data_IF_031472059989
#
_entry.id   IF_031472059989
#
_cell.length_a   1.000
_cell.length_b   1.000
_cell.length_c   1.000
_cell.angle_alpha   90.00
_cell.angle_beta   90.00
_cell.angle_gamma   90.00
#
_symmetry.space_group_name_H-M   'P 1'
#
loop_
_entity.id
_entity.type
_entity.pdbx_description
1 polymer ?
#
# COMPACT_ATOMS: atom_id res chain seq x y z
N UNK A 1 -4.30 18.61 25.61
CA UNK A 1 -3.78 19.88 25.58
C UNK A 1 -2.53 20.36 25.99
N UNK A 2 -2.44 19.54 27.37
CA UNK A 2 -1.40 19.86 28.08
C UNK A 2 0.03 18.64 27.63
N UNK A 3 0.09 17.94 26.41
CA UNK A 3 0.96 16.82 26.35
C UNK A 3 1.52 17.44 24.93
N UNK A 4 2.95 17.63 24.61
CA UNK A 4 3.25 18.06 23.35
C UNK A 4 2.96 16.95 22.11
N UNK A 5 2.06 16.76 21.68
CA UNK A 5 2.15 15.71 20.39
C UNK A 5 2.12 16.42 19.74
N UNK A 6 2.67 15.78 18.31
CA UNK A 6 3.30 16.26 16.61
C UNK A 6 1.87 16.07 16.14
N UNK A 7 1.31 14.75 16.13
CA UNK A 7 0.39 14.34 15.59
C UNK A 7 -0.83 13.50 16.14
N UNK A 8 -2.03 13.83 15.87
CA UNK A 8 -3.24 13.37 16.59
C UNK A 8 -4.05 12.84 15.79
N UNK A 9 -4.31 11.14 15.93
CA UNK A 9 -4.79 10.28 15.01
C UNK A 9 -6.23 10.30 15.37
N UNK A 10 -7.59 10.50 15.03
CA UNK A 10 -8.86 10.27 15.69
C UNK A 10 -9.08 8.62 14.46
N UNK A 11 -9.49 7.95 15.07
CA UNK A 11 -9.94 6.98 14.55
C UNK A 11 -11.34 7.02 14.90
N UNK A 12 -12.41 6.62 14.23
CA UNK A 12 -14.16 7.05 13.66
C UNK A 12 -14.52 4.90 13.97
N UNK A 13 -15.47 4.91 14.76
CA UNK A 13 -16.23 3.53 14.26
C UNK A 13 -15.87 3.10 12.75
N UNK A 14 -16.13 2.00 12.61
CA UNK A 14 -15.69 1.30 11.46
C UNK A 14 -17.37 0.88 10.92
N UNK A 15 -18.53 1.39 10.31
CA UNK A 15 -19.48 1.08 9.53
C UNK A 15 -19.58 0.30 8.13
N UNK A 16 -20.32 -0.63 8.14
CA UNK A 16 -20.76 -1.10 6.83
C UNK A 16 -22.01 -0.43 6.04
N UNK A 17 -22.29 0.74 6.32
CA UNK A 17 -23.36 1.03 5.57
C UNK A 17 -23.21 2.88 6.17
N UNK A 18 -23.32 3.99 5.40
CA UNK A 18 -23.24 5.53 5.73
C UNK A 18 -24.66 5.63 6.14
N UNK A 19 -24.91 6.09 7.12
CA UNK A 19 -25.71 6.59 8.36
C UNK A 19 -25.90 8.17 8.84
N UNK A 20 -26.97 8.79 8.61
CA UNK A 20 -26.77 9.39 9.28
C UNK A 20 -26.31 10.41 10.35
N UNK A 21 -26.24 9.26 11.39
CA UNK A 21 -25.59 9.78 12.97
C UNK A 21 -24.09 9.85 13.07
N UNK A 22 -23.80 8.64 11.81
CA UNK A 22 -22.10 8.91 11.69
C UNK A 22 -21.64 10.10 11.11
N UNK A 23 -22.75 10.75 9.80
CA UNK A 23 -22.21 11.36 9.22
C UNK A 23 -21.97 13.37 9.93
N UNK A 24 -23.13 12.84 10.79
CA UNK A 24 -23.19 13.96 12.12
C UNK A 24 -22.48 13.81 12.94
N UNK A 25 -22.07 12.76 13.13
CA UNK A 25 -20.53 12.83 14.38
C UNK A 25 -19.49 13.03 13.48
N UNK A 26 -19.00 12.64 12.31
CA UNK A 26 -17.61 13.27 11.69
C UNK A 26 -18.10 14.78 11.77
N UNK A 27 -18.94 15.13 10.85
CA UNK A 27 -19.44 16.74 10.95
C UNK A 27 -19.09 17.80 12.25
N UNK A 28 -19.23 16.81 13.84
CA UNK A 28 -19.12 17.44 14.73
C UNK A 28 -17.65 17.52 15.05
N UNK A 29 -17.25 16.21 14.91
CA UNK A 29 -15.60 16.71 15.13
C UNK A 29 -14.87 17.60 14.72
N UNK A 30 -15.10 17.43 12.93
CA UNK A 30 -14.44 18.53 12.30
C UNK A 30 -14.70 19.98 12.31
N UNK A 31 -16.08 20.64 13.48
CA UNK A 31 -16.26 22.20 13.91
C UNK A 31 -15.46 22.01 15.44
N UNK A 32 -14.97 21.13 15.71
CA UNK A 32 -14.58 21.27 17.27
C UNK A 32 -12.90 21.39 17.05
N UNK A 33 -12.41 20.49 15.92
CA UNK A 33 -11.19 20.18 15.53
C UNK A 33 -10.72 20.46 14.68
N UNK A 34 -9.80 21.57 13.76
CA UNK A 34 -9.28 21.93 12.58
C UNK A 34 -8.14 20.61 12.43
N UNK A 35 -9.05 19.89 11.39
CA UNK A 35 -8.25 18.57 10.68
C UNK A 35 -7.69 18.66 9.40
N UNK A 36 -6.42 18.36 9.56
CA UNK A 36 -5.42 18.43 8.29
C UNK A 36 -5.59 17.27 7.48
N UNK A 37 -6.00 16.25 7.50
CA UNK A 37 -6.24 15.26 6.89
C UNK A 37 -7.24 14.12 7.50
N UNK A 38 -8.38 14.53 6.34
CA UNK A 38 -9.49 13.18 6.39
C UNK A 38 -9.40 12.18 5.21
N UNK A 39 -8.74 10.85 5.94
CA UNK A 39 -8.72 9.78 4.99
C UNK A 39 -9.74 8.64 5.31
N UNK A 40 -10.56 8.43 3.99
CA UNK A 40 -11.48 7.27 4.33
C UNK A 40 -10.76 6.39 3.67
N UNK A 41 -10.67 4.81 5.14
CA UNK A 41 -10.36 3.60 4.47
C UNK A 41 -11.18 3.01 3.57
N UNK A 42 -10.96 2.17 2.38
CA UNK A 42 -11.60 1.48 1.74
C UNK A 42 -11.45 0.05 1.12
N UNK A 43 -12.23 -0.77 1.00
CA UNK A 43 -11.57 -2.38 0.62
C UNK A 43 -11.94 -2.27 -1.01
N UNK A 44 -10.10 -2.88 -1.51
CA UNK A 44 -10.19 -2.65 -3.18
C UNK A 44 -11.15 -3.56 -3.15
N UNK A 45 -11.44 -4.62 -2.65
CA UNK A 45 -12.25 -6.01 -2.97
C UNK A 45 -13.52 -5.83 -3.15
N UNK A 46 -14.03 -5.21 -2.50
CA UNK A 46 -15.22 -4.12 -2.70
C UNK A 46 -15.99 -4.05 -3.74
N UNK A 47 -15.15 -4.21 -4.51
CA UNK A 47 -15.46 -3.31 -6.15
C UNK A 47 -16.39 -2.31 -6.29
N UNK A 48 -17.52 -2.16 -6.53
CA UNK A 48 -18.69 -1.05 -6.96
C UNK A 48 -19.18 -0.04 -5.72
N UNK A 49 -19.11 -1.14 -4.78
CA UNK A 49 -19.69 -0.69 -3.26
C UNK A 49 -18.76 0.30 -2.32
N UNK A 50 -16.91 -0.30 -2.95
CA UNK A 50 -16.39 1.02 -2.60
C UNK A 50 -16.28 2.48 -3.09
N UNK A 51 -16.64 2.39 -4.30
CA UNK A 51 -16.83 3.49 -5.07
C UNK A 51 -18.09 4.56 -4.91
N UNK A 52 -18.97 3.57 -4.69
CA UNK A 52 -20.56 4.06 -3.64
C UNK A 52 -20.24 4.95 -2.18
N UNK A 53 -19.27 4.08 -1.55
CA UNK A 53 -18.94 4.67 -0.32
C UNK A 53 -18.42 6.06 -0.43
N UNK A 54 -17.45 6.08 -0.97
CA UNK A 54 -16.48 6.63 -1.70
C UNK A 54 -16.79 8.09 -1.66
N UNK A 55 -17.74 8.04 -3.00
CA UNK A 55 -18.69 9.04 -3.52
C UNK A 55 -19.76 9.77 -2.30
N UNK A 56 -20.39 8.84 -1.96
CA UNK A 56 -21.51 9.26 -0.83
C UNK A 56 -20.54 10.22 0.57
N UNK A 57 -19.19 9.52 0.86
CA UNK A 57 -18.73 9.90 2.12
C UNK A 57 -18.23 11.33 1.27
N UNK A 58 -17.42 11.71 0.34
CA UNK A 58 -16.80 12.78 -0.14
C UNK A 58 -18.04 13.78 -0.39
N UNK A 59 -19.13 13.89 -0.84
CA UNK A 59 -20.03 14.78 -0.66
C UNK A 59 -20.57 15.48 0.95
N UNK A 60 -20.19 14.69 1.45
CA UNK A 60 -21.09 15.22 3.43
C UNK A 60 -20.13 15.30 3.78
N UNK A 61 -18.93 14.83 3.74
CA UNK A 61 -17.68 15.27 4.27
C UNK A 61 -16.13 15.43 3.38
N UNK A 62 -15.50 16.98 3.29
CA UNK A 62 -14.44 17.05 2.36
C UNK A 62 -13.37 15.74 3.07
N UNK A 63 -13.18 15.05 1.97
CA UNK A 63 -11.61 14.06 1.62
C UNK A 63 -10.84 14.65 1.05
N UNK A 64 -9.64 14.58 2.13
CA UNK A 64 -8.06 14.68 1.46
C UNK A 64 -7.40 13.84 0.64
N UNK A 65 -7.72 12.61 1.16
CA UNK A 65 -7.35 11.00 0.50
C UNK A 65 -8.04 9.86 1.34
N UNK A 66 -7.90 9.08 0.72
CA UNK A 66 -7.95 8.06 0.34
C UNK A 66 -7.08 6.44 0.90
N UNK A 67 -7.39 6.08 1.90
CA UNK A 67 -6.43 4.77 2.07
C UNK A 67 -7.46 3.23 1.59
N UNK A 68 -6.79 2.64 0.67
CA UNK A 68 -7.38 1.14 -0.03
C UNK A 68 -6.07 -0.03 0.59
N UNK A 69 -7.38 -0.49 1.17
CA UNK A 69 -6.54 -2.08 1.53
C UNK A 69 -7.15 -3.09 1.09
N UNK A 70 -6.18 -3.79 1.24
CA UNK A 70 -6.35 -5.29 0.36
C UNK A 70 -5.88 -5.07 -0.70
N UNK A 71 -5.55 -4.47 -1.90
CA UNK A 71 -5.00 -4.28 -2.59
C UNK A 71 -4.21 -5.37 -3.81
N UNK A 72 -3.76 -6.17 -3.07
CA UNK A 72 -3.01 -7.20 -3.07
C UNK A 72 -4.13 -8.38 -3.51
N UNK A 73 -4.99 -8.21 -2.87
CA UNK A 73 -6.04 -9.28 -3.85
C UNK A 73 -7.26 -8.56 -4.85
N UNK A 74 -6.58 -7.06 -4.89
CA UNK A 74 -7.19 -6.74 -6.44
C UNK A 74 -6.48 -6.79 -7.96
N UNK A 75 -6.30 -7.48 -8.30
CA UNK A 75 -5.48 -7.90 -9.13
C UNK A 75 -5.59 -7.18 -10.74
N UNK A 76 -6.40 -5.99 -10.83
CA UNK A 76 -6.62 -5.20 -11.50
C UNK A 76 -6.64 -3.86 -11.51
N UNK A 77 -6.92 -3.55 -10.07
CA UNK A 77 -6.90 -2.49 -9.85
C UNK A 77 -7.53 -1.12 -9.79
N UNK A 78 -9.44 -2.19 -10.83
CA UNK A 78 -10.49 -1.25 -10.78
C UNK A 78 -11.04 -0.57 -10.24
N UNK A 79 -11.27 -1.01 -8.76
CA UNK A 79 -11.73 0.28 -7.96
C UNK A 79 -11.40 1.59 -7.71
N UNK A 80 -9.78 1.54 -7.67
CA UNK A 80 -8.80 2.43 -7.37
C UNK A 80 -8.91 3.54 -8.93
N UNK A 81 -9.04 3.15 -9.62
CA UNK A 81 -9.22 3.61 -11.16
C UNK A 81 -10.79 4.45 -11.27
N UNK A 82 -11.64 3.53 -10.39
CA UNK A 82 -12.91 3.98 -10.84
C UNK A 82 -13.46 5.37 -9.71
N UNK A 83 -12.80 4.49 -7.94
CA UNK A 83 -12.82 5.53 -6.65
C UNK A 83 -12.13 7.36 -7.50
N UNK A 84 -11.03 7.10 -7.86
CA UNK A 84 -10.13 8.28 -8.77
C UNK A 84 -11.04 8.92 -9.61
N UNK A 85 -11.68 8.35 -10.21
CA UNK A 85 -12.11 8.96 -11.86
C UNK A 85 -14.10 9.56 -11.12
N UNK A 86 -14.38 9.22 -10.08
CA UNK A 86 -15.76 9.81 -9.95
C UNK A 86 -15.83 10.53 -8.51
N UNK A 87 -14.84 10.24 -7.49
CA UNK A 87 -14.63 11.21 -6.74
C UNK A 87 -13.51 12.09 -6.78
N UNK A 88 -12.55 12.26 -7.55
CA UNK A 88 -11.31 13.24 -7.76
C UNK A 88 -10.63 12.99 -6.49
N UNK A 89 -10.85 12.34 -5.16
CA UNK A 89 -10.48 12.28 -4.03
C UNK A 89 -8.80 11.56 -4.17
N UNK A 90 -7.75 11.84 -4.37
CA UNK A 90 -6.40 11.07 -4.62
C UNK A 90 -6.27 10.04 -3.58
N UNK A 91 -5.68 8.75 -4.10
CA UNK A 91 -5.70 7.75 -3.40
C UNK A 91 -4.38 7.87 -2.72
N UNK A 92 -3.82 7.92 -0.95
CA UNK A 92 -2.51 8.27 -0.39
C UNK A 92 -1.92 6.88 0.33
N UNK A 93 -2.77 5.82 0.12
CA UNK A 93 -2.25 4.84 0.75
C UNK A 93 -2.67 3.56 0.36
N UNK A 94 -2.02 2.46 0.24
CA UNK A 94 -2.16 1.39 -0.31
C UNK A 94 -2.10 0.06 0.80
N UNK A 95 -3.14 -0.30 1.03
CA UNK A 95 -2.66 -1.68 1.71
C UNK A 95 -2.53 -3.10 1.63
N UNK A 96 -1.39 -3.60 1.07
CA UNK A 96 -0.93 -4.76 0.32
C UNK A 96 -0.55 -6.13 1.08
N UNK A 97 -1.01 -6.36 2.57
CA UNK A 97 -0.41 -7.36 3.31
C UNK A 97 -2.01 -6.96 4.63
N UNK A 98 -1.12 -8.10 5.66
CA UNK A 98 -1.38 -7.31 7.10
C UNK A 98 -0.27 -6.81 8.22
N UNK A 99 0.34 -6.88 7.94
CA UNK A 99 1.78 -5.96 8.22
C UNK A 99 1.80 -4.48 8.39
N UNK A 100 2.09 -3.91 9.33
CA UNK A 100 2.44 -2.44 9.50
C UNK A 100 3.42 -2.34 8.23
N UNK A 101 4.02 -3.27 7.70
CA UNK A 101 5.22 -2.91 6.85
C UNK A 101 4.64 -2.86 5.11
N UNK A 102 3.33 -3.64 5.23
CA UNK A 102 2.16 -3.62 4.44
C UNK A 102 1.35 -2.68 4.03
N UNK A 103 1.68 -1.45 4.87
CA UNK A 103 1.13 -0.02 4.37
C UNK A 103 1.99 1.00 3.81
N UNK A 104 1.88 1.03 2.44
CA UNK A 104 3.25 1.54 1.46
C UNK A 104 2.51 2.91 0.85
N UNK A 105 2.77 3.99 -0.04
CA UNK A 105 2.77 4.82 -0.36
C UNK A 105 1.92 4.57 -1.80
N UNK A 106 0.88 5.10 -1.89
CA UNK A 106 0.20 4.95 -3.28
C UNK A 106 0.80 5.82 -4.41
N UNK A 107 1.70 4.73 -5.63
CA UNK A 107 1.80 4.94 -6.60
C UNK A 107 1.32 5.23 -7.54
N UNK A 108 0.49 5.71 -8.28
CA UNK A 108 -0.42 5.89 -9.87
C UNK A 108 0.25 4.92 -10.44
N UNK A 109 1.84 5.74 -10.76
CA UNK A 109 2.22 5.01 -12.01
C UNK A 109 2.29 3.72 -12.05
N UNK A 110 2.60 2.94 -11.03
CA UNK A 110 3.18 1.24 -10.90
C UNK A 110 1.57 0.85 -10.44
N UNK A 111 0.46 1.38 -10.41
CA UNK A 111 -0.88 1.03 -10.01
C UNK A 111 -1.50 1.06 -11.56
N UNK A 112 -1.24 2.08 -12.68
CA UNK A 112 -1.43 1.82 -13.87
C UNK A 112 -0.57 1.12 -14.84
N UNK A 113 0.63 0.49 -14.54
CA UNK A 113 1.36 -0.62 -15.11
C UNK A 113 1.01 -1.95 -15.20
N UNK A 114 0.67 -1.76 -13.66
CA UNK A 114 -0.04 -3.43 -13.18
C UNK A 114 -1.74 -3.41 -13.74
N UNK A 115 -2.15 -2.04 -14.33
CA UNK A 115 -3.74 -2.33 -14.67
C UNK A 115 -3.58 -2.80 -16.27
N UNK A 116 -2.48 -2.20 -16.80
CA UNK A 116 -1.63 -2.23 -18.47
C UNK A 116 -0.95 -3.56 -18.42
N UNK A 117 -1.02 -4.41 -17.41
CA UNK A 117 -0.04 -5.92 -17.41
C UNK A 117 1.14 -5.75 -17.60
N UNK A 118 1.71 -4.74 -17.93
CA UNK A 118 3.23 -3.66 -17.81
C UNK A 118 3.91 -4.68 -16.46
N UNK A 119 3.24 -5.50 -15.73
CA UNK A 119 4.05 -5.94 -14.29
C UNK A 119 4.20 -4.34 -13.63
N UNK A 120 5.30 -5.06 -12.15
CA UNK A 120 5.67 -4.24 -11.17
C UNK A 120 7.11 -4.12 -11.20
N UNK A 121 7.93 -4.14 -11.96
CA UNK A 121 9.18 -4.09 -12.10
C UNK A 121 10.07 -3.29 -11.19
N UNK A 122 9.37 -2.10 -10.98
CA UNK A 122 9.46 -1.11 -10.19
C UNK A 122 9.80 -1.58 -8.22
N UNK A 123 9.06 -1.90 -8.47
CA UNK A 123 8.84 -2.42 -6.81
C UNK A 123 9.58 -3.87 -6.76
N UNK A 124 9.76 -4.50 -7.63
CA UNK A 124 10.42 -5.53 -7.55
C UNK A 124 12.17 -5.29 -7.47
N UNK A 125 12.44 -4.51 -8.41
CA UNK A 125 14.08 -3.64 -7.84
C UNK A 125 14.17 -3.13 -6.78
N UNK A 126 13.19 -1.89 -6.57
CA UNK A 126 13.27 -1.71 -4.75
C UNK A 126 13.07 -2.62 -3.92
N UNK A 127 12.40 -3.75 -3.71
CA UNK A 127 12.72 -4.52 -2.77
C UNK A 127 13.88 -5.63 -3.15
N UNK A 128 14.37 -5.96 -4.06
CA UNK A 128 15.75 -6.64 -4.12
C UNK A 128 16.62 -5.48 -3.75
N UNK A 129 17.03 -4.40 -4.06
CA UNK A 129 17.68 -3.20 -3.73
C UNK A 129 17.29 -3.55 -1.50
N UNK A 130 16.61 -3.39 -1.58
CA UNK A 130 16.07 -3.23 0.26
C UNK A 130 16.63 -4.23 1.09
N UNK A 131 16.53 -5.38 0.40
CA UNK A 131 16.44 -6.85 1.11
C UNK A 131 17.86 -7.41 0.72
N UNK A 132 19.26 -6.52 -0.19
CA UNK A 132 20.20 -8.07 -0.63
C UNK A 132 20.97 -6.53 -0.14
N UNK A 133 21.80 -7.55 0.71
CA UNK A 133 23.35 -6.87 0.88
C UNK A 133 24.13 -6.92 0.07
N UNK A 134 24.41 -6.09 -0.49
CA UNK A 134 25.39 -5.39 -1.61
C UNK A 134 26.77 -6.11 -1.49
N UNK A 135 27.10 -5.87 -0.65
CA UNK A 135 28.78 -5.99 -0.21
C UNK A 135 29.04 -7.38 0.40
N UNK A 136 27.88 -7.81 0.57
CA UNK A 136 28.10 -9.93 0.49
C UNK A 136 27.93 -10.32 -0.49
N UNK A 137 27.08 -10.03 -1.40
CA UNK A 137 26.82 -10.36 -2.96
C UNK A 137 27.51 -10.30 -3.66
N UNK A 138 28.49 -8.82 -3.65
CA UNK A 138 29.94 -8.57 -4.76
C UNK A 138 30.77 -9.81 -3.64
N UNK A 139 31.26 -9.71 -2.41
CA UNK A 139 32.51 -10.61 -2.02
C UNK A 139 31.62 -12.17 -2.38
N UNK A 140 30.72 -12.88 -2.51
CA UNK A 140 30.31 -13.94 -3.09
C UNK A 140 30.22 -14.24 -4.73
N UNK A 141 30.05 -13.12 -5.24
CA UNK A 141 29.88 -13.31 -6.81
C UNK A 141 31.90 -13.35 -7.18
N UNK A 142 32.56 -12.17 -6.14
CA UNK A 142 34.49 -12.29 -6.51
C UNK A 142 34.98 -13.67 -6.24
N UNK A 143 33.99 -14.60 -5.16
CA UNK A 143 34.53 -15.94 -4.83
C UNK A 143 34.60 -17.31 -5.96
N UNK A 144 32.78 -16.86 -6.74
CA UNK A 144 32.37 -17.55 -7.24
C UNK A 144 33.68 -17.45 -8.78
N UNK A 145 33.69 -16.15 -8.97
CA UNK A 145 34.58 -16.33 -10.37
C UNK A 145 36.25 -16.50 -10.14
N UNK A 146 36.43 -16.76 -8.85
CA UNK A 146 38.27 -16.91 -8.75
C UNK A 146 38.15 -18.68 -8.24
N UNK A 147 36.51 -19.30 -8.00
CA UNK A 147 36.71 -20.68 -7.97
C UNK A 147 36.92 -21.10 -6.67
N UNK A 148 36.79 -20.30 -5.59
CA UNK A 148 37.15 -20.25 -4.29
C UNK A 148 35.21 -20.59 -3.47
N UNK A 149 34.27 -20.52 -4.12
CA UNK A 149 33.10 -20.99 -3.67
C UNK A 149 32.42 -22.22 -3.15
N UNK A 150 32.39 -22.14 -1.86
CA UNK A 150 31.79 -23.34 -1.17
C UNK A 150 30.91 -23.49 -0.35
N UNK A 151 30.04 -24.01 0.41
CA UNK A 151 29.18 -24.26 0.94
C UNK A 151 28.14 -23.25 1.61
N UNK A 152 29.22 -22.13 2.67
CA UNK A 152 28.90 -21.33 3.05
C UNK A 152 28.67 -20.24 2.44
N UNK A 153 29.23 -20.07 1.30
CA UNK A 153 28.91 -18.93 -0.04
C UNK A 153 27.20 -19.78 -0.68
N UNK A 154 26.86 -20.69 -0.52
CA UNK A 154 25.66 -20.99 -1.18
C UNK A 154 24.91 -21.17 0.15
N UNK A 155 25.12 -21.27 1.54
CA UNK A 155 24.08 -21.09 2.21
C UNK A 155 23.47 -19.49 2.37
N UNK A 156 24.29 -18.89 2.73
CA UNK A 156 24.44 -17.69 2.23
C UNK A 156 23.51 -16.86 1.25
N UNK A 157 23.74 -17.41 -0.13
CA UNK A 157 22.96 -17.44 -1.14
C UNK A 157 21.60 -17.46 -0.86
N UNK A 158 21.39 -18.93 -0.50
CA UNK A 158 19.95 -19.31 0.09
C UNK A 158 19.15 -18.55 1.15
N UNK A 159 19.80 -17.88 2.13
CA UNK A 159 19.62 -16.82 2.85
C UNK A 159 19.25 -15.63 2.06
N UNK A 160 19.65 -15.41 1.72
CA UNK A 160 19.33 -14.01 0.92
C UNK A 160 18.08 -14.15 0.05
N UNK A 161 17.84 -15.36 -0.64
CA UNK A 161 16.87 -15.86 -1.74
C UNK A 161 15.84 -15.79 -0.52
N UNK A 162 15.69 -16.16 0.55
CA UNK A 162 14.67 -16.43 1.37
C UNK A 162 14.27 -15.19 2.00
N UNK A 163 14.89 -14.06 2.20
CA UNK A 163 14.70 -12.74 2.08
C UNK A 163 13.78 -11.83 1.06
N UNK A 164 13.55 -12.40 0.19
CA UNK A 164 13.31 -11.82 -1.10
C UNK A 164 12.10 -12.14 -1.12
N UNK A 165 11.53 -13.17 -0.70
CA UNK A 165 10.00 -13.53 -0.59
C UNK A 165 10.04 -15.14 -1.30
N UNK A 166 8.21 -15.34 -1.52
CA UNK A 166 8.20 -16.45 -2.94
C UNK A 166 8.56 -16.38 -3.87
N UNK A 167 9.09 -17.50 -4.43
CA UNK A 167 9.63 -17.31 -6.20
C UNK A 167 8.17 -16.96 -6.58
N UNK A 168 6.96 -17.64 -6.39
CA UNK A 168 5.51 -17.01 -7.00
C UNK A 168 5.26 -15.48 -6.88
N UNK A 169 6.09 -14.77 -6.15
CA UNK A 169 5.66 -13.52 -5.93
C UNK A 169 6.52 -12.44 -6.19
N UNK A 170 8.03 -13.43 -6.95
CA UNK A 170 8.88 -12.21 -7.73
C UNK A 170 8.13 -13.16 -8.98
N UNK A 171 8.35 -14.17 -9.47
CA UNK A 171 7.33 -14.12 -10.94
C UNK A 171 6.34 -13.43 -11.00
N UNK A 172 5.11 -13.37 -10.28
CA UNK A 172 3.80 -12.88 -10.30
C UNK A 172 4.48 -10.99 -10.65
N UNK A 173 5.62 -10.46 -10.20
CA UNK A 173 5.88 -9.17 -10.53
C UNK A 173 6.40 -8.96 -11.89
N UNK A 174 6.51 -10.05 -12.64
CA UNK A 174 7.54 -9.94 -14.24
C UNK A 174 6.45 -10.13 -15.49
N UNK A 175 6.10 -9.17 -16.14
CA UNK A 175 5.32 -8.78 -17.22
C UNK A 175 5.28 -9.99 -18.01
#
# INVERSE_FOLDING_TARGET
>A
RNEKYDVLIIDTAGRLQIDEPLMDELKEIQKIIPVDETLLLVDAMSGQDAVNVATTFNKEIPLTGLVMSKLDGDARGGAALSIRKMTGVPIKYAGVGEKIEDLENFHPDRMADRILGMGDVLTLIEDIQAKIDEKQTEKTSRRLMNGQFDLNDLLSVMKQMKKLGSLSKILGMIP
#
